data_IF_318737438733
#
_entry.id   IF_318737438733
#
_cell.length_a   1.000
_cell.length_b   1.000
_cell.length_c   1.000
_cell.angle_alpha   90.00
_cell.angle_beta   90.00
_cell.angle_gamma   90.00
#
_symmetry.space_group_name_H-M   'P 1'
#
loop_
_entity.id
_entity.type
_entity.pdbx_description
1 polymer ?
#
# COMPACT_ATOMS: atom_id res chain seq x y z
N UNK A 1 15.14 -9.03 -14.59
CA UNK A 1 14.00 -8.23 -16.15
C UNK A 1 12.63 -8.56 -15.82
N UNK A 2 11.76 -7.63 -15.73
CA UNK A 2 10.23 -8.10 -16.08
C UNK A 2 10.53 -9.20 -17.31
N UNK A 3 9.19 -9.86 -17.34
CA UNK A 3 9.05 -10.98 -17.94
C UNK A 3 8.71 -10.81 -19.46
N UNK A 4 9.08 -11.26 -20.73
CA UNK A 4 8.50 -10.39 -22.11
C UNK A 4 7.23 -10.93 -22.33
N UNK A 5 6.56 -9.65 -23.14
CA UNK A 5 4.84 -9.65 -23.68
C UNK A 5 4.96 -10.77 -24.28
N UNK A 6 3.51 -11.45 -24.34
CA UNK A 6 3.28 -12.48 -25.52
C UNK A 6 2.21 -11.95 -26.48
N UNK A 7 2.40 -11.87 -27.65
CA UNK A 7 1.65 -11.09 -28.74
C UNK A 7 -0.17 -11.88 -28.14
N UNK A 8 -1.17 -11.11 -28.66
CA UNK A 8 -2.27 -11.67 -28.16
C UNK A 8 -3.16 -11.24 -29.37
N UNK A 9 -4.28 -12.19 -29.99
CA UNK A 9 -5.45 -11.77 -30.86
C UNK A 9 -6.47 -10.78 -30.10
N UNK A 10 -6.68 -9.71 -31.16
CA UNK A 10 -7.77 -8.77 -30.57
C UNK A 10 -9.00 -9.40 -29.90
N UNK A 11 -9.58 -9.00 -28.92
CA UNK A 11 -10.72 -9.07 -28.39
C UNK A 11 -12.05 -8.20 -28.92
N UNK A 12 -12.90 -8.86 -29.16
CA UNK A 12 -14.13 -8.65 -29.86
C UNK A 12 -14.69 -7.83 -29.42
N UNK A 13 -14.51 -7.46 -28.01
CA UNK A 13 -15.83 -6.37 -27.73
C UNK A 13 -14.82 -4.98 -27.40
N UNK A 14 -13.73 -4.64 -28.63
CA UNK A 14 -13.03 -3.85 -28.59
C UNK A 14 -13.29 -2.92 -29.94
N UNK A 15 -13.81 -3.54 -30.83
CA UNK A 15 -13.84 -3.40 -31.82
C UNK A 15 -14.45 -2.25 -32.37
N UNK A 16 -14.11 -1.43 -33.15
CA UNK A 16 -15.02 -0.56 -33.94
C UNK A 16 -15.33 -1.00 -35.25
N UNK A 17 -15.77 0.19 -35.83
CA UNK A 17 -17.11 -0.47 -36.94
C UNK A 17 -15.45 -0.35 -38.36
N UNK A 18 -14.96 0.43 -38.51
CA UNK A 18 -13.37 0.43 -39.01
C UNK A 18 -12.46 -0.42 -39.07
N UNK A 19 -11.84 -1.35 -37.90
CA UNK A 19 -11.38 -2.09 -37.61
C UNK A 19 -11.90 -3.23 -37.85
N UNK A 20 -13.13 -3.64 -37.56
CA UNK A 20 -13.79 -4.90 -38.30
C UNK A 20 -13.67 -4.81 -39.75
N UNK A 21 -14.33 -3.66 -40.47
CA UNK A 21 -13.95 -3.76 -41.80
C UNK A 21 -12.92 -4.30 -42.31
N UNK A 22 -11.68 -3.57 -41.93
CA UNK A 22 -9.77 -3.83 -42.31
C UNK A 22 -9.56 -5.52 -41.81
N UNK A 23 -10.27 -5.83 -40.83
CA UNK A 23 -9.67 -7.31 -40.50
C UNK A 23 -10.68 -7.97 -41.23
N UNK A 24 -11.91 -8.11 -41.89
CA UNK A 24 -12.61 -8.77 -42.88
C UNK A 24 -11.99 -8.57 -44.20
N UNK A 25 -11.60 -7.25 -44.69
CA UNK A 25 -10.86 -7.47 -46.00
C UNK A 25 -9.29 -8.23 -45.79
N UNK A 26 -9.02 -8.59 -44.95
CA UNK A 26 -7.43 -8.52 -44.77
C UNK A 26 -7.47 -10.11 -44.39
N UNK A 27 -8.46 -10.71 -43.89
CA UNK A 27 -8.51 -12.19 -43.17
C UNK A 27 -8.25 -12.93 -44.20
N UNK A 28 -7.28 -14.25 -44.16
CA UNK A 28 -7.35 -15.31 -44.87
C UNK A 28 -8.13 -16.27 -44.64
N UNK A 29 -9.18 -15.80 -44.04
CA UNK A 29 -10.54 -17.61 -43.42
C UNK A 29 -11.91 -16.78 -44.39
N UNK A 30 -12.06 -17.81 -45.42
CA UNK A 30 -13.06 -17.94 -46.22
C UNK A 30 -14.82 -17.95 -45.78
N UNK A 31 -14.51 -18.19 -44.40
CA UNK A 31 -15.84 -18.47 -43.99
C UNK A 31 -16.47 -17.64 -42.44
N UNK A 32 -17.13 -17.15 -42.04
CA UNK A 32 -17.41 -16.09 -41.10
C UNK A 32 -17.44 -17.00 -39.82
N UNK A 33 -17.41 -17.92 -39.83
CA UNK A 33 -17.62 -19.12 -38.40
C UNK A 33 -16.26 -19.09 -38.47
N UNK A 34 -15.13 -18.63 -39.25
CA UNK A 34 -13.87 -19.47 -38.65
C UNK A 34 -12.94 -18.00 -38.77
N UNK A 35 -13.16 -16.98 -39.51
CA UNK A 35 -12.95 -15.84 -39.07
C UNK A 35 -13.09 -14.99 -37.73
N UNK A 36 -14.39 -15.75 -37.04
CA UNK A 36 -14.72 -15.05 -35.86
C UNK A 36 -13.29 -16.01 -34.78
N UNK A 37 -13.66 -17.77 -35.08
CA UNK A 37 -12.90 -18.54 -33.94
C UNK A 37 -11.34 -18.16 -34.16
N UNK A 38 -10.75 -17.57 -35.65
CA UNK A 38 -8.89 -17.82 -35.74
C UNK A 38 -8.65 -16.53 -35.32
N UNK A 39 -9.50 -15.31 -35.60
CA UNK A 39 -8.71 -13.92 -35.96
C UNK A 39 -8.82 -13.30 -34.36
N UNK A 40 -9.97 -13.60 -33.44
CA UNK A 40 -10.12 -12.86 -32.50
C UNK A 40 -9.92 -14.02 -31.31
N UNK A 41 -9.44 -13.20 -30.03
CA UNK A 41 -8.92 -13.98 -29.09
C UNK A 41 -10.74 -14.45 -28.34
N UNK A 42 -10.41 -15.79 -27.71
CA UNK A 42 -11.97 -16.03 -26.49
C UNK A 42 -13.06 -16.11 -27.24
N UNK A 43 -12.77 -16.83 -28.66
CA UNK A 43 -13.90 -17.04 -29.85
C UNK A 43 -14.48 -18.42 -29.36
N UNK A 44 -14.85 -19.49 -29.05
CA UNK A 44 -15.44 -20.71 -29.47
C UNK A 44 -16.34 -20.72 -30.69
N UNK A 45 -16.05 -21.80 -30.74
CA UNK A 45 -17.42 -22.90 -32.09
C UNK A 45 -18.79 -21.90 -31.75
N UNK A 46 -19.56 -22.36 -30.58
CA UNK A 46 -20.13 -22.04 -29.73
C UNK A 46 -20.96 -20.78 -29.89
N UNK A 47 -19.54 -19.84 -29.69
CA UNK A 47 -20.23 -18.22 -29.63
C UNK A 47 -19.95 -17.70 -30.70
N UNK A 48 -19.59 -18.20 -31.68
CA UNK A 48 -19.43 -17.94 -33.21
C UNK A 48 -20.53 -18.11 -33.52
N UNK A 49 -21.02 -19.20 -33.62
CA UNK A 49 -22.73 -19.66 -33.67
C UNK A 49 -23.67 -18.73 -33.40
N UNK A 50 -23.64 -18.08 -31.89
CA UNK A 50 -24.37 -17.46 -31.54
C UNK A 50 -24.58 -16.09 -31.51
N UNK A 51 -23.12 -15.69 -31.83
CA UNK A 51 -22.91 -14.09 -32.55
C UNK A 51 -23.84 -13.87 -33.89
N UNK A 52 -23.68 -15.50 -35.00
CA UNK A 52 -23.68 -15.31 -36.22
C UNK A 52 -25.67 -15.45 -36.19
N UNK A 53 -25.98 -16.23 -35.51
CA UNK A 53 -27.38 -15.68 -34.76
C UNK A 53 -28.14 -14.72 -34.49
N UNK A 54 -27.55 -13.96 -33.71
CA UNK A 54 -27.74 -12.60 -33.73
C UNK A 54 -27.64 -11.81 -34.56
N UNK A 55 -26.50 -11.90 -35.32
CA UNK A 55 -26.27 -10.47 -36.60
C UNK A 55 -27.11 -11.17 -37.86
N UNK A 56 -28.08 -12.31 -37.48
CA UNK A 56 -29.58 -12.64 -39.13
C UNK A 56 -28.40 -13.14 -40.27
N UNK A 57 -26.89 -13.92 -39.98
CA UNK A 57 -25.35 -13.79 -40.75
C UNK A 57 -25.31 -15.42 -40.85
N UNK A 58 -25.29 -15.77 -41.77
CA UNK A 58 -25.00 -16.95 -42.02
C UNK A 58 -23.17 -17.31 -41.94
N UNK A 59 -22.72 -18.46 -41.32
CA UNK A 59 -21.55 -18.81 -40.83
C UNK A 59 -20.52 -18.76 -41.85
N UNK A 60 -21.09 -19.63 -43.23
CA UNK A 60 -20.35 -19.53 -44.67
C UNK A 60 -19.91 -18.55 -45.65
N UNK A 61 -20.83 -17.11 -45.04
CA UNK A 61 -20.87 -16.08 -45.84
C UNK A 61 -19.51 -15.64 -45.30
N UNK A 62 -18.50 -15.31 -46.91
CA UNK A 62 -17.17 -14.59 -47.02
C UNK A 62 -17.05 -13.52 -46.43
N UNK A 63 -16.38 -13.36 -45.37
CA UNK A 63 -15.85 -12.25 -44.54
C UNK A 63 -16.07 -10.70 -45.00
N UNK A 64 -15.36 -11.20 -46.01
CA UNK A 64 -14.63 -9.59 -47.23
C UNK A 64 -15.65 -9.35 -47.94
N UNK A 65 -17.11 -9.92 -48.48
CA UNK A 65 -17.64 -9.32 -49.27
C UNK A 65 -19.12 -8.57 -48.25
N UNK A 66 -19.19 -8.62 -46.91
CA UNK A 66 -20.24 -8.41 -45.80
C UNK A 66 -20.23 -6.47 -46.08
N UNK A 67 -21.45 -6.33 -46.36
CA UNK A 67 -21.80 -4.96 -46.70
C UNK A 67 -22.07 -4.48 -45.25
N UNK A 68 -21.48 -2.80 -45.77
CA UNK A 68 -22.07 -1.92 -44.40
C UNK A 68 -22.72 -2.29 -43.39
N UNK A 69 -24.07 -2.39 -43.59
CA UNK A 69 -25.25 -2.87 -42.55
C UNK A 69 -24.95 -3.78 -41.89
N UNK A 70 -24.51 -5.32 -42.69
CA UNK A 70 -24.02 -6.85 -42.21
C UNK A 70 -23.13 -6.69 -41.51
N UNK A 71 -22.13 -5.60 -41.37
CA UNK A 71 -21.08 -4.97 -40.43
C UNK A 71 -21.78 -4.62 -39.10
N UNK A 72 -22.26 -3.59 -38.93
CA UNK A 72 -23.01 -3.10 -37.93
C UNK A 72 -23.91 -4.55 -37.64
N UNK A 73 -24.45 -5.13 -37.90
CA UNK A 73 -25.18 -5.70 -37.39
C UNK A 73 -24.35 -7.04 -36.48
N UNK A 74 -23.41 -6.69 -37.29
CA UNK A 74 -22.27 -8.26 -36.37
C UNK A 74 -21.58 -7.79 -35.29
N UNK A 75 -21.57 -6.08 -35.00
CA UNK A 75 -20.76 -5.69 -34.52
C UNK A 75 -21.42 -5.31 -33.08
N UNK A 76 -23.05 -5.02 -33.49
CA UNK A 76 -23.98 -5.01 -32.30
C UNK A 76 -24.20 -6.38 -31.78
N UNK A 77 -24.19 -7.55 -32.21
CA UNK A 77 -24.33 -8.89 -32.14
C UNK A 77 -23.18 -8.95 -31.40
N UNK A 78 -22.09 -9.08 -31.45
CA UNK A 78 -20.75 -9.25 -30.38
C UNK A 78 -21.01 -8.13 -29.63
N UNK A 79 -21.32 -6.84 -29.46
CA UNK A 79 -21.69 -5.92 -28.07
C UNK A 79 -22.63 -7.14 -27.22
N UNK A 80 -24.00 -7.63 -27.95
CA UNK A 80 -24.66 -8.06 -26.67
C UNK A 80 -24.58 -9.53 -26.78
N UNK A 81 -23.33 -10.05 -26.58
CA UNK A 81 -23.02 -11.22 -26.43
C UNK A 81 -22.04 -10.96 -25.24
N UNK A 82 -22.17 -11.65 -24.15
CA UNK A 82 -20.97 -12.37 -22.98
C UNK A 82 -20.13 -12.85 -23.39
N UNK A 83 -18.86 -12.27 -23.66
CA UNK A 83 -17.17 -13.07 -24.14
C UNK A 83 -16.52 -13.19 -22.32
N UNK A 84 -16.17 -14.17 -22.59
CA UNK A 84 -14.90 -14.50 -21.68
C UNK A 84 -13.62 -13.07 -21.96
N UNK A 85 -13.34 -12.69 -20.48
CA UNK A 85 -11.62 -11.83 -20.83
C UNK A 85 -10.90 -11.92 -21.31
N UNK A 86 -10.32 -11.19 -22.08
CA UNK A 86 -8.80 -11.41 -22.72
C UNK A 86 -7.64 -12.46 -21.65
N UNK A 87 -6.74 -13.27 -22.15
CA UNK A 87 -6.01 -13.31 -21.54
C UNK A 87 -4.79 -12.00 -20.85
N UNK A 88 -4.49 -12.33 -19.82
CA UNK A 88 -3.71 -11.49 -19.32
C UNK A 88 -1.98 -11.91 -19.32
N UNK A 89 -1.80 -12.37 -19.71
CA UNK A 89 -0.16 -13.38 -20.18
C UNK A 89 -0.28 -12.56 -20.86
N UNK A 90 -0.72 -11.31 -21.65
CA UNK A 90 0.22 -9.88 -22.70
C UNK A 90 1.05 -8.84 -21.50
N UNK A 91 0.32 -8.60 -20.72
CA UNK A 91 0.51 -7.38 -19.93
C UNK A 91 2.22 -7.73 -19.30
N UNK A 92 3.48 -6.78 -18.80
CA UNK A 92 4.51 -6.95 -18.59
C UNK A 92 4.21 -5.66 -17.57
N UNK A 93 3.75 -5.62 -16.45
CA UNK A 93 4.10 -4.80 -15.50
C UNK A 93 6.25 -4.37 -15.08
N UNK A 94 5.65 -3.05 -14.23
CA UNK A 94 7.08 -3.46 -13.54
C UNK A 94 7.41 -4.34 -12.60
N UNK A 95 6.27 -4.39 -11.49
CA UNK A 95 6.22 -5.20 -10.43
C UNK A 95 6.82 -4.29 -8.94
N UNK A 96 6.28 -4.50 -7.67
CA UNK A 96 6.18 -3.86 -6.49
C UNK A 96 7.59 -4.00 -5.89
N UNK A 97 8.47 -4.60 -6.51
CA UNK A 97 9.55 -4.68 -5.93
C UNK A 97 10.52 -4.02 -6.79
N UNK A 98 10.56 -3.94 -8.17
CA UNK A 98 11.44 -2.93 -8.98
C UNK A 98 10.91 -1.60 -9.14
N UNK A 99 9.68 -1.29 -8.35
CA UNK A 99 9.02 0.22 -8.52
C UNK A 99 9.97 0.62 -6.94
N UNK A 100 9.21 -0.14 -5.86
CA UNK A 100 10.79 0.54 -4.78
C UNK A 100 11.98 0.63 -5.17
N UNK A 101 12.66 -0.14 -5.90
CA UNK A 101 14.10 -0.34 -6.14
C UNK A 101 14.52 0.95 -7.05
N UNK A 102 13.37 1.42 -8.11
CA UNK A 102 13.58 2.24 -8.72
C UNK A 102 13.14 3.15 -8.07
N UNK A 103 12.15 3.98 -7.07
CA UNK A 103 12.34 4.95 -6.41
C UNK A 103 13.15 5.09 -5.51
N UNK A 104 13.77 4.38 -4.57
CA UNK A 104 15.30 4.67 -3.59
C UNK A 104 16.20 5.20 -4.55
N UNK A 105 16.54 4.38 -5.95
CA UNK A 105 17.67 4.79 -6.37
C UNK A 105 17.68 5.85 -7.34
N UNK A 106 16.42 6.59 -7.39
CA UNK A 106 16.29 8.30 -7.95
C UNK A 106 16.15 8.96 -7.27
N UNK A 107 15.81 8.91 -6.43
CA UNK A 107 15.44 9.69 -4.68
C UNK A 107 16.14 9.77 -3.90
N UNK A 108 17.38 8.85 -3.92
CA UNK A 108 18.66 8.77 -3.18
C UNK A 108 19.42 9.89 -2.60
N UNK A 109 18.93 11.15 -3.12
CA UNK A 109 19.51 12.48 -3.24
C UNK A 109 18.68 13.21 -2.03
N UNK A 110 17.09 12.45 -2.04
CA UNK A 110 15.82 13.31 -1.58
C UNK A 110 16.11 12.93 -0.06
N UNK A 111 16.64 10.86 0.29
CA UNK A 111 16.74 10.21 1.94
C UNK A 111 15.21 10.40 1.83
N UNK A 112 13.99 9.71 1.27
CA UNK A 112 12.51 9.96 1.86
C UNK A 112 12.14 8.77 2.91
N UNK A 113 11.80 9.15 3.98
CA UNK A 113 11.58 8.54 5.11
C UNK A 113 10.85 7.05 5.08
N UNK A 114 9.92 7.08 4.20
CA UNK A 114 9.06 6.22 3.97
C UNK A 114 8.48 5.95 2.66
N UNK A 115 8.89 4.78 1.95
CA UNK A 115 8.28 3.96 0.79
C UNK A 115 7.05 3.13 0.80
N UNK A 116 5.90 3.89 0.84
CA UNK A 116 5.16 2.63 0.76
C UNK A 116 5.15 1.14 -0.31
N UNK A 117 4.69 0.28 0.07
CA UNK A 117 4.70 -0.84 -0.42
C UNK A 117 4.08 -0.51 -1.86
N UNK A 118 4.71 -0.81 -3.12
CA UNK A 118 3.92 -0.72 -4.30
C UNK A 118 2.84 -1.25 -4.52
N UNK A 119 1.45 -0.96 -4.75
CA UNK A 119 0.72 -1.76 -4.98
C UNK A 119 0.38 -2.36 -6.63
N UNK A 120 0.31 -3.41 -6.53
CA UNK A 120 0.19 -4.10 -8.21
C UNK A 120 -1.13 -4.60 -8.85
N UNK A 121 -2.17 -4.00 -8.65
CA UNK A 121 -3.64 -4.63 -9.08
C UNK A 121 -3.63 -5.78 -9.96
N UNK A 122 -4.95 -6.58 -9.79
CA UNK A 122 -5.25 -7.05 -10.84
C UNK A 122 -5.76 -6.70 -12.37
N UNK A 123 -5.33 -7.48 -13.38
CA UNK A 123 -5.53 -7.09 -14.97
C UNK A 123 -7.43 -6.84 -14.65
N UNK A 124 -7.39 -5.46 -15.34
CA UNK A 124 -9.09 -5.30 -15.85
C UNK A 124 -8.99 -5.38 -17.29
N UNK A 125 -10.23 -4.76 -17.76
CA UNK A 125 -10.61 -5.16 -19.23
C UNK A 125 -10.89 -3.83 -19.79
N UNK A 126 -10.71 -3.03 -20.45
CA UNK A 126 -11.91 -1.99 -21.17
C UNK A 126 -11.82 -1.96 -22.38
N UNK A 127 -13.07 -1.79 -23.08
CA UNK A 127 -12.88 -2.21 -24.49
C UNK A 127 -12.17 -3.54 -25.33
N UNK A 128 -12.42 -4.50 -24.36
CA UNK A 128 -11.83 -5.77 -24.95
C UNK A 128 -10.26 -5.50 -24.30
N UNK A 129 -9.66 -4.52 -24.40
CA UNK A 129 -7.91 -4.49 -23.94
C UNK A 129 -8.08 -4.48 -22.57
N UNK A 130 -7.14 -5.70 -22.15
CA UNK A 130 -6.64 -5.91 -20.75
C UNK A 130 -5.75 -4.36 -20.28
N UNK A 131 -5.58 -4.35 -19.49
CA UNK A 131 -5.08 -3.10 -18.46
C UNK A 131 -4.65 -3.30 -17.14
N UNK A 132 -3.48 -3.02 -16.06
CA UNK A 132 -3.11 -3.34 -15.35
C UNK A 132 -2.48 -2.03 -14.19
N UNK A 133 -2.91 -1.90 -13.28
CA UNK A 133 -2.46 -0.53 -13.02
C UNK A 133 -1.20 -0.79 -11.35
N UNK A 134 0.02 -0.18 -11.29
CA UNK A 134 0.57 0.10 -10.19
C UNK A 134 0.68 1.50 -9.59
N UNK A 135 0.94 1.38 -8.62
CA UNK A 135 0.89 2.58 -7.85
C UNK A 135 1.72 2.56 -7.17
N UNK A 136 2.74 3.51 -6.76
CA UNK A 136 4.33 4.00 -5.46
C UNK A 136 3.59 4.74 -5.41
N UNK A 137 3.68 5.29 -3.68
CA UNK A 137 3.57 6.29 -2.71
C UNK A 137 5.13 6.63 -2.07
N UNK A 138 5.59 7.76 -2.16
CA UNK A 138 7.14 7.89 -1.14
C UNK A 138 7.00 9.29 -0.56
N UNK A 139 7.36 9.05 0.73
CA UNK A 139 6.66 10.26 1.50
C UNK A 139 8.09 10.75 2.51
N UNK A 140 7.99 11.70 3.00
CA UNK A 140 9.33 12.28 3.95
C UNK A 140 10.54 12.96 3.39
N UNK A 141 11.46 12.93 3.50
CA UNK A 141 12.66 13.15 3.46
C UNK A 141 13.22 14.92 3.33
N UNK A 142 13.94 15.07 2.07
CA UNK A 142 14.10 16.65 1.96
C UNK A 142 12.79 16.89 1.03
N UNK A 143 11.43 16.34 0.86
CA UNK A 143 10.67 16.73 0.28
C UNK A 143 9.70 17.70 0.83
N UNK A 144 9.58 19.11 0.12
CA UNK A 144 8.82 20.21 0.64
C UNK A 144 7.56 20.07 1.09
N UNK A 145 7.31 20.03 2.37
CA UNK A 145 6.12 20.00 2.93
C UNK A 145 4.40 20.82 2.38
N UNK A 146 5.01 22.50 2.12
CA UNK A 146 4.13 23.13 1.85
C UNK A 146 3.71 23.29 0.22
N UNK A 147 4.67 22.45 -0.49
CA UNK A 147 4.33 22.20 -1.78
C UNK A 147 3.11 20.84 -2.45
N UNK A 148 2.66 21.62 -3.84
CA UNK A 148 1.61 20.04 -4.37
C UNK A 148 2.36 18.80 -4.12
N UNK A 149 1.88 17.92 -4.27
CA UNK A 149 2.65 16.39 -4.23
C UNK A 149 2.99 16.02 -5.55
N UNK A 150 3.96 15.86 -5.67
CA UNK A 150 4.85 15.82 -7.34
C UNK A 150 4.36 14.19 -7.69
N UNK A 151 3.78 14.19 -8.87
CA UNK A 151 2.87 12.75 -9.80
C UNK A 151 3.37 12.58 -11.03
N UNK A 152 4.43 11.29 -10.77
CA UNK A 152 4.83 10.57 -11.87
C UNK A 152 4.23 9.39 -12.90
N UNK A 153 3.75 10.08 -13.37
CA UNK A 153 3.24 8.86 -14.39
C UNK A 153 3.22 8.54 -15.24
N UNK A 154 3.03 7.67 -15.82
CA UNK A 154 3.75 6.34 -16.55
C UNK A 154 2.86 5.50 -17.78
N UNK A 155 2.93 5.27 -18.88
CA UNK A 155 2.05 4.66 -19.63
C UNK A 155 3.47 3.40 -20.14
N UNK A 156 2.43 2.37 -20.22
CA UNK A 156 3.81 1.19 -20.76
C UNK A 156 4.72 1.05 -20.55
N UNK A 157 5.65 1.83 -19.26
CA UNK A 157 7.08 2.03 -18.44
C UNK A 157 7.52 3.15 -19.61
N UNK A 158 6.79 3.88 -20.20
CA UNK A 158 7.21 5.37 -20.64
C UNK A 158 6.88 6.58 -20.16
N UNK A 159 7.48 7.38 -19.23
CA UNK A 159 6.96 8.56 -18.50
C UNK A 159 6.09 9.65 -19.45
N UNK A 160 5.29 10.15 -18.63
CA UNK A 160 4.06 11.17 -19.20
C UNK A 160 4.78 12.44 -18.64
N UNK A 161 5.39 13.16 -19.71
CA UNK A 161 5.54 14.71 -18.67
C UNK A 161 4.90 16.02 -19.11
N UNK A 162 4.38 15.89 -20.28
CA UNK A 162 3.17 16.84 -20.35
C UNK A 162 1.73 16.64 -20.47
N UNK A 163 1.17 17.62 -20.17
CA UNK A 163 -0.43 17.89 -20.20
C UNK A 163 -1.20 17.47 -19.19
N UNK A 164 -0.35 17.44 -18.32
CA UNK A 164 -0.86 16.61 -16.48
C UNK A 164 -2.34 16.74 -16.26
N UNK A 165 -3.05 18.50 -16.40
CA UNK A 165 -4.26 18.43 -16.23
C UNK A 165 -5.19 17.82 -17.08
N UNK A 166 -5.03 17.03 -18.42
CA UNK A 166 -6.22 16.33 -18.91
C UNK A 166 -5.67 14.68 -18.96
N UNK A 167 -5.18 14.28 -17.84
CA UNK A 167 -4.58 12.93 -17.67
C UNK A 167 -5.85 12.33 -16.61
N UNK A 168 -6.35 10.98 -16.95
CA UNK A 168 -6.59 10.50 -15.84
C UNK A 168 -6.23 10.07 -14.59
N UNK A 169 -4.52 9.63 -15.01
CA UNK A 169 -4.22 9.70 -13.62
C UNK A 169 -3.83 11.04 -12.45
N UNK A 170 -4.53 12.41 -13.10
CA UNK A 170 -4.23 13.26 -12.40
C UNK A 170 -5.44 13.67 -11.73
N UNK A 171 -6.37 13.34 -12.37
CA UNK A 171 -7.86 13.54 -12.52
C UNK A 171 -8.50 12.65 -11.22
N UNK A 172 -7.53 11.28 -10.79
CA UNK A 172 -7.95 10.34 -9.97
C UNK A 172 -7.43 10.50 -8.51
N UNK A 173 -6.25 11.02 -8.77
CA UNK A 173 -5.57 11.78 -7.73
C UNK A 173 -6.06 12.80 -7.31
N UNK A 174 -6.67 14.25 -7.52
CA UNK A 174 -7.75 15.11 -7.26
C UNK A 174 -9.11 14.37 -6.74
N UNK A 175 -9.57 13.68 -7.39
CA UNK A 175 -10.84 12.90 -7.03
C UNK A 175 -10.62 12.07 -5.28
N UNK A 176 -9.99 11.89 -5.03
CA UNK A 176 -8.86 10.96 -4.00
C UNK A 176 -9.15 11.84 -3.09
N UNK A 177 -10.15 11.45 -1.79
CA UNK A 177 -10.01 12.37 -0.56
C UNK A 177 -8.24 12.12 0.49
N UNK A 178 -7.39 12.75 0.52
CA UNK A 178 -5.80 12.85 1.04
C UNK A 178 -6.11 12.92 3.06
N UNK A 179 -6.82 13.93 3.13
CA UNK A 179 -7.17 13.80 4.12
C UNK A 179 -7.30 13.12 4.99
N UNK A 180 -8.13 11.79 4.62
CA UNK A 180 -7.96 10.77 5.06
C UNK A 180 -7.14 9.84 5.11
N UNK A 181 -6.23 10.27 4.61
CA UNK A 181 -4.80 9.53 4.51
C UNK A 181 -3.10 10.38 5.08
N UNK A 182 -3.84 11.60 5.63
CA UNK A 182 -2.69 12.50 6.40
C UNK A 182 -1.83 13.41 5.13
N UNK A 183 -2.34 13.51 4.19
CA UNK A 183 -1.91 14.48 3.43
C UNK A 183 -3.03 15.81 3.43
N UNK A 184 -2.80 16.90 3.30
CA UNK A 184 -3.40 18.61 3.21
C UNK A 184 -3.99 18.29 1.85
N UNK A 185 -4.90 19.03 1.70
CA UNK A 185 -6.21 19.14 0.61
C UNK A 185 -6.93 20.65 0.81
N UNK A 186 -5.94 21.77 0.71
CA UNK A 186 -7.02 22.89 0.21
C UNK A 186 -8.55 23.01 -0.91
N UNK A 187 -9.36 23.05 0.12
CA UNK A 187 -10.65 23.23 -0.90
C UNK A 187 -11.37 21.62 -1.06
N UNK A 188 -11.05 20.74 -0.14
CA UNK A 188 -11.23 19.20 -0.36
C UNK A 188 -11.39 19.00 -1.98
N UNK A 189 -11.10 19.32 -3.05
CA UNK A 189 -10.69 18.54 -4.29
C UNK A 189 -9.48 19.52 -4.85
N UNK A 190 -8.54 18.96 -5.42
CA UNK A 190 -7.24 18.63 -6.13
C UNK A 190 -6.34 18.20 -5.94
N UNK A 191 -5.28 18.59 -5.94
CA UNK A 191 -4.46 17.84 -6.21
C UNK A 191 -3.32 18.15 -4.55
N UNK A 192 -3.27 17.01 -3.64
CA UNK A 192 -2.63 17.33 -2.54
C UNK A 192 -1.90 18.26 -2.16
N UNK A 193 -1.29 18.45 -1.07
CA UNK A 193 0.14 19.14 -0.38
C UNK A 193 0.56 18.18 0.24
N UNK A 194 2.02 18.15 0.30
CA UNK A 194 2.59 17.72 1.14
C UNK A 194 3.91 16.97 0.97
N UNK A 195 4.67 16.47 1.76
CA UNK A 195 6.20 15.75 1.16
C UNK A 195 5.76 14.87 0.39
N UNK A 196 5.43 14.41 -0.44
CA UNK A 196 4.60 13.11 -0.89
C UNK A 196 5.00 13.13 -2.60
N UNK A 197 5.38 11.80 -3.03
CA UNK A 197 5.59 11.46 -4.45
C UNK A 197 4.66 10.65 -4.85
N UNK A 198 3.86 10.46 -5.68
CA UNK A 198 2.93 9.59 -6.00
C UNK A 198 2.95 9.43 -7.55
N UNK A 199 3.67 7.86 -7.89
CA UNK A 199 3.55 6.74 -8.99
C UNK A 199 2.75 6.40 -9.81
N UNK A 200 2.20 6.45 -10.59
CA UNK A 200 1.19 5.34 -11.05
C UNK A 200 1.42 5.18 -12.43
N UNK A 201 1.68 3.87 -13.08
CA UNK A 201 2.26 3.06 -14.15
C UNK A 201 0.64 2.44 -14.59
N UNK A 202 0.38 2.73 -15.35
CA UNK A 202 -0.68 2.36 -16.70
C UNK A 202 -0.20 0.96 -17.52
N UNK A 203 -0.31 -0.32 -17.67
CA UNK A 203 0.33 -1.18 -18.28
C UNK A 203 -1.16 -1.93 -18.90
N UNK A 204 -0.95 -1.51 -20.34
CA UNK A 204 -1.64 -1.99 -21.44
C UNK A 204 -1.36 -2.29 -22.67
N UNK A 205 -2.48 -3.33 -23.37
CA UNK A 205 -2.26 -3.31 -25.12
C UNK A 205 -2.39 -2.49 -25.89
N UNK A 206 -3.46 -1.65 -25.21
CA UNK A 206 -3.63 0.03 -26.16
C UNK A 206 -4.53 0.94 -24.95
N UNK A 207 -3.58 1.72 -24.83
CA UNK A 207 -3.26 2.72 -23.73
C UNK A 207 -4.47 4.00 -24.72
N UNK A 208 -5.51 4.35 -23.73
CA UNK A 208 -6.52 4.70 -24.80
C UNK A 208 -6.24 6.68 -24.03
N UNK A 209 -5.49 7.03 -25.11
CA UNK A 209 -4.46 8.21 -25.30
C UNK A 209 -5.65 9.78 -25.50
N UNK A 210 -5.68 10.64 -24.95
CA UNK A 210 -6.27 12.42 -25.44
C UNK A 210 -5.87 12.92 -26.93
N UNK A 211 -4.65 12.79 -27.10
CA UNK A 211 -4.18 12.71 -28.42
C UNK A 211 -3.20 12.12 -28.86
N UNK A 212 -3.19 12.06 -30.24
CA UNK A 212 -1.48 11.37 -30.98
C UNK A 212 -0.48 12.07 -30.76
N UNK A 213 -0.49 12.74 -29.90
CA UNK A 213 0.86 12.71 -29.11
C UNK A 213 1.30 12.34 -28.08
N UNK A 214 0.31 11.34 -27.62
CA UNK A 214 0.38 10.63 -26.90
C UNK A 214 0.96 10.90 -24.92
N UNK A 215 0.61 12.03 -25.02
CA UNK A 215 0.72 13.00 -23.98
C UNK A 215 0.03 12.43 -22.52
N UNK A 216 -0.98 12.32 -22.78
CA UNK A 216 -2.14 12.13 -21.50
C UNK A 216 -2.93 10.91 -21.95
N UNK A 217 -3.57 10.01 -20.58
CA UNK A 217 -4.28 9.13 -21.02
C UNK A 217 -5.70 9.27 -20.59
N UNK A 218 -6.74 9.41 -21.33
CA UNK A 218 -8.41 9.48 -21.56
C UNK A 218 -8.98 9.02 -20.66
N UNK A 219 -10.00 10.01 -19.99
CA UNK A 219 -10.86 9.57 -18.76
C UNK A 219 -11.91 8.63 -19.04
N UNK A 220 -11.47 7.53 -18.93
CA UNK A 220 -12.45 6.28 -19.29
C UNK A 220 -12.75 5.95 -17.49
N UNK A 221 -14.20 5.85 -17.25
CA UNK A 221 -14.69 5.30 -16.23
C UNK A 221 -14.21 4.48 -15.42
N UNK A 222 -13.91 3.09 -16.05
CA UNK A 222 -13.23 1.75 -15.64
C UNK A 222 -11.81 2.18 -15.72
N UNK A 223 -11.39 2.93 -15.83
CA UNK A 223 -9.52 2.92 -15.77
C UNK A 223 -9.53 3.99 -14.70
N UNK A 224 -10.11 5.19 -14.22
CA UNK A 224 -10.47 6.29 -13.39
C UNK A 224 -10.90 4.92 -11.79
N UNK A 225 -11.75 4.49 -11.42
CA UNK A 225 -12.09 4.04 -10.61
C UNK A 225 -10.98 2.63 -10.21
N UNK A 226 -10.38 1.94 -11.08
CA UNK A 226 -9.32 0.84 -10.74
C UNK A 226 -7.92 1.94 -10.65
N UNK A 227 -7.73 2.93 -10.43
CA UNK A 227 -6.85 3.70 -10.42
C UNK A 227 -7.04 4.07 -8.82
N UNK A 228 -8.30 4.77 -8.69
CA UNK A 228 -8.72 5.57 -7.49
C UNK A 228 -9.02 4.26 -6.25
N UNK A 229 -9.00 2.77 -6.54
CA UNK A 229 -8.66 1.79 -5.58
C UNK A 229 -7.33 1.54 -5.39
N UNK A 230 -6.69 1.38 -6.43
CA UNK A 230 -4.90 1.52 -6.33
C UNK A 230 -4.20 2.40 -5.26
N UNK A 231 -5.03 4.15 -5.37
CA UNK A 231 -4.38 4.79 -4.56
C UNK A 231 -4.88 4.55 -2.80
N UNK A 232 -6.19 4.32 -2.64
CA UNK A 232 -6.37 4.31 -1.52
C UNK A 232 -5.84 3.18 -0.62
N UNK A 233 -5.67 2.00 -1.88
CA UNK A 233 -4.64 1.09 -0.71
C UNK A 233 -3.20 1.39 -0.60
N UNK A 234 -2.67 2.23 -1.47
CA UNK A 234 -1.64 2.71 -0.70
C UNK A 234 -1.27 4.32 0.14
N UNK A 235 -2.78 4.93 0.23
CA UNK A 235 -2.58 5.77 1.45
C UNK A 235 -3.42 5.14 2.91
N UNK A 236 -4.09 3.75 2.16
CA UNK A 236 -3.65 3.47 3.84
C UNK A 236 -2.31 3.03 4.44
N UNK A 237 -1.67 2.61 3.89
CA UNK A 237 -0.10 2.26 4.23
C UNK A 237 0.54 3.37 4.52
N UNK A 238 0.64 4.77 3.75
CA UNK A 238 0.72 5.74 4.46
C UNK A 238 0.35 6.21 5.78
N UNK A 239 -0.85 6.23 5.99
CA UNK A 239 -1.77 6.46 6.87
C UNK A 239 -1.62 6.03 8.51
N UNK A 240 -1.10 4.76 8.01
CA UNK A 240 -0.31 3.66 9.25
C UNK A 240 0.94 3.96 9.52
N UNK A 241 1.43 4.89 8.49
CA UNK A 241 2.99 4.76 8.58
C UNK A 241 2.99 6.30 9.58
N UNK A 242 2.23 7.06 8.89
CA UNK A 242 2.12 8.51 10.07
C UNK A 242 1.73 8.55 11.17
N UNK A 243 0.61 7.81 11.41
CA UNK A 243 0.22 7.43 13.13
C UNK A 243 1.22 6.84 13.77
N UNK A 244 1.80 6.04 13.01
CA UNK A 244 3.19 5.88 14.16
C UNK A 244 3.82 6.01 14.53
N UNK A 245 4.74 7.36 13.26
CA UNK A 245 5.68 8.66 13.36
C UNK A 245 4.91 9.48 14.30
N UNK A 246 3.60 9.92 14.31
CA UNK A 246 2.77 10.72 15.37
C UNK A 246 3.23 10.32 17.27
N UNK A 247 2.11 9.07 17.00
CA UNK A 247 2.92 8.33 17.99
C UNK A 247 4.46 7.89 18.98
N UNK A 248 4.70 8.03 18.17
CA UNK A 248 6.50 7.69 18.11
C UNK A 248 7.13 9.06 18.47
N UNK A 249 6.50 10.26 18.20
CA UNK A 249 6.82 11.47 18.47
C UNK A 249 6.74 11.98 19.77
N UNK A 250 5.06 11.50 20.46
CA UNK A 250 4.91 12.22 21.26
C UNK A 250 5.16 10.85 22.33
N UNK A 251 5.28 10.03 21.99
CA UNK A 251 5.55 9.10 23.19
C UNK A 251 7.53 9.40 23.65
N UNK A 252 8.13 9.51 22.57
CA UNK A 252 9.50 10.05 22.90
C UNK A 252 10.04 11.60 23.33
N UNK A 253 8.78 12.49 23.38
CA UNK A 253 8.54 13.70 24.38
C UNK A 253 7.88 13.37 25.70
N UNK A 254 7.51 12.18 25.68
CA UNK A 254 6.74 12.26 27.25
C UNK A 254 8.03 11.02 28.05
N UNK A 255 8.95 10.66 27.27
CA UNK A 255 10.05 9.52 27.80
C UNK A 255 11.33 10.64 28.07
N UNK A 256 11.33 11.54 27.07
CA UNK A 256 12.29 13.12 27.60
C UNK A 256 12.19 13.60 28.80
N UNK A 257 10.79 14.12 29.09
CA UNK A 257 10.02 14.28 30.36
C UNK A 257 10.89 13.30 31.87
N UNK A 258 10.28 12.40 31.45
CA UNK A 258 10.58 11.29 32.54
C UNK A 258 11.97 11.39 32.98
N UNK A 259 12.39 10.88 31.33
CA UNK A 259 14.38 10.38 31.78
C UNK A 259 15.40 11.33 32.16
N UNK A 260 14.85 12.90 31.88
CA UNK A 260 16.03 13.77 31.74
C UNK A 260 15.46 15.00 32.75
N UNK A 261 14.02 15.89 32.60
CA UNK A 261 13.33 16.43 33.65
C UNK A 261 12.91 15.90 35.14
N UNK A 262 12.35 14.86 35.21
CA UNK A 262 12.02 14.15 36.44
C UNK A 262 12.96 14.44 36.72
N UNK A 263 14.25 13.80 37.16
CA UNK A 263 15.26 13.09 38.08
C UNK A 263 16.18 14.81 38.24
N UNK A 264 15.81 16.04 37.24
CA UNK A 264 16.52 17.02 37.51
C UNK A 264 15.36 17.84 38.36
N UNK A 265 14.52 17.61 38.22
CA UNK A 265 12.95 18.29 39.05
C UNK A 265 13.41 17.88 40.57
N UNK A 266 13.46 16.15 40.53
CA UNK A 266 13.82 15.62 42.25
C UNK A 266 14.97 16.46 42.72
N UNK A 267 16.28 16.58 42.00
CA UNK A 267 17.46 16.55 42.43
C UNK A 267 17.32 18.20 43.10
N UNK A 268 16.96 19.26 42.13
CA UNK A 268 16.53 20.68 42.70
C UNK A 268 15.40 20.93 44.28
N UNK A 269 14.55 20.12 43.67
CA UNK A 269 13.51 19.98 45.07
C UNK A 269 14.18 19.14 46.01
N UNK A 270 14.49 18.46 45.83
CA UNK A 270 15.72 18.02 46.84
C UNK A 270 16.86 18.77 47.81
N UNK A 271 17.46 19.55 47.05
CA UNK A 271 18.44 20.39 47.13
C UNK A 271 17.27 21.98 47.94
N UNK A 272 16.51 22.27 47.57
CA UNK A 272 15.95 23.47 48.38
C UNK A 272 15.26 22.94 49.94
N UNK A 273 15.24 21.45 49.57
CA UNK A 273 14.33 20.62 51.09
C UNK A 273 15.21 20.26 51.70
N UNK A 274 16.64 20.12 51.61
CA UNK A 274 17.68 19.55 52.08
C UNK A 274 17.65 18.08 52.48
N UNK A 275 16.91 17.23 51.78
CA UNK A 275 16.15 16.17 51.43
C UNK A 275 17.09 15.18 50.58
N UNK A 276 17.19 13.87 50.95
CA UNK A 276 17.95 12.70 49.80
C UNK A 276 16.83 12.91 48.60
N UNK A 277 17.51 12.65 47.09
CA UNK A 277 16.46 12.54 45.97
C UNK A 277 15.68 11.14 46.40
N UNK A 278 14.56 11.74 46.23
CA UNK A 278 13.53 10.60 46.21
C UNK A 278 13.61 9.28 45.30
N UNK A 279 12.79 8.24 45.26
CA UNK A 279 12.71 7.23 44.46
C UNK A 279 12.07 7.59 43.35
N UNK A 280 12.30 7.71 42.08
CA UNK A 280 11.01 8.09 41.42
C UNK A 280 10.96 6.99 40.59
N UNK A 281 11.32 5.61 40.68
CA UNK A 281 10.84 4.46 40.17
C UNK A 281 8.82 4.28 40.42
N UNK A 282 8.51 4.55 41.11
CA UNK A 282 6.92 4.14 41.07
C UNK A 282 6.07 5.70 40.68
N UNK A 283 7.14 6.49 40.55
CA UNK A 283 6.49 8.25 39.29
C UNK A 283 6.20 7.92 37.81
N UNK A 284 7.29 7.17 37.80
CA UNK A 284 7.75 6.86 36.38
C UNK A 284 6.45 5.82 35.76
N UNK A 285 6.25 5.02 36.64
CA UNK A 285 5.69 3.77 36.15
C UNK A 285 4.45 4.88 36.05
N UNK A 286 3.68 5.06 36.86
CA UNK A 286 2.52 6.15 36.66
C UNK A 286 2.31 7.13 35.30
N UNK A 287 3.20 7.84 34.92
CA UNK A 287 3.60 8.52 33.88
C UNK A 287 3.29 7.84 32.34
N UNK A 288 4.34 6.54 32.76
CA UNK A 288 4.48 6.04 31.47
C UNK A 288 3.31 4.86 31.15
N UNK A 289 3.32 4.38 32.42
CA UNK A 289 2.38 2.60 32.10
C UNK A 289 1.93 2.12 30.34
N UNK A 290 3.58 2.19 30.00
CA UNK A 290 3.95 1.34 29.17
C UNK A 290 4.81 0.42 28.78
N UNK A 291 4.78 -0.68 28.20
CA UNK A 291 6.24 -1.23 27.46
C UNK A 291 6.63 -0.76 26.56
N UNK A 292 8.22 -0.24 26.60
CA UNK A 292 8.36 0.58 25.76
C UNK A 292 9.72 -0.67 24.76
N UNK A 293 10.02 -0.54 23.87
CA UNK A 293 10.46 -1.46 22.29
C UNK A 293 11.31 -0.55 22.00
N UNK A 294 12.69 -0.51 21.89
CA UNK A 294 13.54 0.28 21.28
C UNK A 294 14.33 -0.93 20.43
N UNK A 295 14.68 -0.59 19.32
CA UNK A 295 15.44 -1.47 18.42
C UNK A 295 16.52 -0.39 17.81
N UNK A 296 17.58 -0.80 17.58
CA UNK A 296 18.76 -0.62 17.06
C UNK A 296 19.54 -1.49 15.90
N UNK A 297 19.68 -1.71 14.73
CA UNK A 297 20.13 -2.42 13.58
C UNK A 297 21.93 -1.11 13.33
N UNK A 298 22.81 -2.20 13.25
CA UNK A 298 23.81 -1.43 13.27
C UNK A 298 24.30 -2.14 12.22
N UNK A 299 25.28 -1.82 10.94
CA UNK A 299 25.63 -2.70 9.64
C UNK A 299 27.68 -2.39 10.24
N UNK A 300 28.08 -3.84 10.47
CA UNK A 300 29.41 -4.10 10.81
C UNK A 300 30.03 -5.10 10.42
N UNK A 301 30.57 -4.75 9.19
CA UNK A 301 31.86 -5.78 8.49
C UNK A 301 31.19 -6.97 7.95
N UNK A 302 29.83 -6.34 7.10
CA UNK A 302 29.16 -7.75 6.30
C UNK A 302 27.87 -8.49 7.29
N UNK A 303 27.97 -7.75 8.21
CA UNK A 303 26.90 -7.98 9.54
C UNK A 303 25.94 -7.29 10.14
N UNK A 304 24.48 -7.40 9.92
CA UNK A 304 23.42 -6.51 10.25
C UNK A 304 23.59 -6.83 12.09
N UNK A 305 24.38 -6.06 13.50
CA UNK A 305 23.98 -6.57 14.36
C UNK A 305 22.37 -5.61 14.92
N UNK A 306 21.78 -6.39 15.29
CA UNK A 306 20.52 -5.78 15.91
C UNK A 306 20.21 -6.10 17.31
N UNK A 307 19.43 -4.70 17.82
CA UNK A 307 19.44 -4.82 19.54
C UNK A 307 18.19 -4.30 19.74
N UNK A 308 17.33 -5.74 20.31
CA UNK A 308 16.03 -4.47 20.34
C UNK A 308 16.44 -4.79 22.27
N UNK A 309 16.04 -3.26 22.95
CA UNK A 309 15.78 -2.85 24.46
C UNK A 309 13.74 -3.07 24.76
N UNK A 310 13.90 -3.93 25.63
CA UNK A 310 12.67 -3.74 26.16
C UNK A 310 12.56 -3.46 27.57
N UNK A 311 11.84 -2.57 28.09
CA UNK A 311 11.84 -1.82 28.98
C UNK A 311 10.38 -2.09 29.76
N UNK A 312 9.78 -3.01 30.93
CA UNK A 312 8.79 -2.28 31.28
C UNK A 312 8.02 -1.04 32.11
N UNK A 313 7.69 -0.22 31.79
CA UNK A 313 7.43 0.85 32.81
C UNK A 313 5.54 0.47 33.26
N UNK A 314 4.86 -0.50 33.22
CA UNK A 314 4.09 -0.83 33.80
C UNK A 314 4.07 -1.33 35.64
N UNK A 315 2.65 -0.94 36.56
CA UNK A 315 3.48 -1.66 37.30
C UNK A 315 3.25 -2.77 37.79
N UNK A 316 2.69 -3.58 36.66
CA UNK A 316 2.66 -4.84 36.73
C UNK A 316 3.33 -5.73 35.52
N UNK A 317 4.27 -6.85 36.40
CA UNK A 317 5.10 -7.64 35.52
C UNK A 317 4.77 -8.22 34.30
N UNK A 318 5.24 -8.23 33.49
CA UNK A 318 3.91 -8.22 31.97
C UNK A 318 4.86 -9.42 31.52
N UNK A 319 3.91 -10.69 31.00
CA UNK A 319 4.55 -11.64 29.89
C UNK A 319 4.05 -11.49 28.74
N UNK A 320 4.96 -11.74 27.36
CA UNK A 320 4.22 -11.22 26.10
C UNK A 320 5.14 -11.96 25.25
N UNK A 321 4.62 -11.73 23.86
CA UNK A 321 5.75 -12.66 23.03
C UNK A 321 6.03 -11.57 21.70
N UNK A 322 7.40 -11.74 21.27
CA UNK A 322 7.80 -10.73 20.41
C UNK A 322 7.69 -11.48 18.95
N UNK A 323 7.28 -10.82 17.45
CA UNK A 323 7.90 -11.31 16.44
C UNK A 323 8.13 -10.45 15.40
N UNK A 324 9.09 -10.95 14.57
CA UNK A 324 9.71 -9.97 14.16
C UNK A 324 9.90 -10.77 12.70
N UNK A 325 9.66 -9.88 11.09
CA UNK A 325 10.17 -10.35 10.10
C UNK A 325 11.55 -10.36 9.82
N UNK A 326 12.12 -11.35 8.98
CA UNK A 326 13.36 -11.39 8.86
C UNK A 326 13.63 -11.87 7.50
N UNK A 327 14.61 -11.09 6.70
CA UNK A 327 14.87 -11.68 5.82
C UNK A 327 15.33 -13.34 5.54
N UNK A 328 14.48 -13.99 4.78
CA UNK A 328 14.79 -15.73 4.80
C UNK A 328 16.43 -16.36 4.88
N UNK A 329 16.28 -17.13 5.67
CA UNK A 329 17.90 -17.33 5.41
C UNK A 329 19.02 -16.98 6.09
N UNK A 330 18.90 -15.52 6.89
CA UNK A 330 19.92 -14.58 6.96
C UNK A 330 20.20 -14.73 8.35
N UNK A 331 19.01 -15.45 9.32
CA UNK A 331 19.67 -15.60 10.76
C UNK A 331 20.80 -16.52 11.24
N UNK A 332 21.58 -15.85 11.74
CA UNK A 332 22.56 -16.03 12.57
C UNK A 332 22.19 -16.48 14.04
N UNK A 333 22.33 -17.89 14.28
CA UNK A 333 21.89 -18.63 15.65
C UNK A 333 23.73 -18.42 16.73
N UNK A 334 24.20 -17.96 16.46
CA UNK A 334 25.77 -17.66 17.11
C UNK A 334 25.59 -16.55 18.08
N UNK A 335 26.21 -16.56 19.35
CA UNK A 335 25.78 -15.61 20.25
C UNK A 335 24.44 -15.31 20.96
N UNK A 336 23.68 -16.00 20.36
CA UNK A 336 21.98 -15.55 21.08
C UNK A 336 22.40 -16.05 22.43
N UNK A 337 21.70 -14.73 23.43
CA UNK A 337 21.10 -14.85 24.63
C UNK A 337 19.97 -15.27 25.11
N UNK A 338 18.78 -15.19 24.18
CA UNK A 338 17.43 -15.65 24.06
C UNK A 338 17.25 -16.53 22.54
N UNK A 339 16.85 -17.68 22.63
CA UNK A 339 16.86 -18.85 21.71
C UNK A 339 15.02 -18.53 21.20
N UNK A 340 14.95 -18.32 20.07
CA UNK A 340 13.24 -17.85 19.35
C UNK A 340 12.74 -19.51 19.51
N UNK A 341 11.81 -19.27 19.72
CA UNK A 341 10.69 -20.36 20.05
C UNK A 341 10.46 -20.93 18.85
N UNK A 342 9.73 -20.16 17.94
CA UNK A 342 9.38 -20.47 16.30
C UNK A 342 10.32 -19.76 15.08
N UNK A 343 10.86 -20.33 14.40
CA UNK A 343 11.85 -19.84 13.09
C UNK A 343 10.79 -20.23 12.18
N UNK A 344 10.08 -20.08 10.98
CA UNK A 344 9.30 -20.41 9.68
C UNK A 344 10.51 -19.95 8.55
N UNK A 345 10.31 -20.86 7.43
CA UNK A 345 10.69 -20.75 6.17
C UNK A 345 10.59 -19.36 5.57
N UNK A 346 9.59 -18.85 5.84
CA UNK A 346 9.08 -17.70 5.32
C UNK A 346 9.76 -15.93 6.29
N UNK A 347 10.61 -16.94 6.58
CA UNK A 347 11.59 -15.35 7.40
C UNK A 347 11.06 -15.00 8.84
N UNK A 348 9.77 -15.35 9.46
CA UNK A 348 8.57 -15.04 11.05
C UNK A 348 9.78 -15.43 11.83
N UNK A 349 9.80 -14.82 12.77
CA UNK A 349 10.89 -15.51 14.28
C UNK A 349 9.97 -15.40 15.37
N UNK A 350 9.83 -15.93 15.94
CA UNK A 350 9.05 -15.70 17.28
C UNK A 350 9.82 -15.92 18.68
N UNK A 351 9.34 -15.18 19.43
CA UNK A 351 10.31 -14.84 20.71
C UNK A 351 9.31 -15.08 21.85
N UNK A 352 9.22 -16.27 22.79
CA UNK A 352 8.59 -16.43 24.16
C UNK A 352 9.80 -14.92 25.21
N UNK A 353 8.92 -14.29 25.81
CA UNK A 353 9.58 -13.71 26.57
C UNK A 353 9.75 -13.80 27.88
N UNK A 354 10.74 -13.79 28.99
CA UNK A 354 10.46 -14.17 30.27
C UNK A 354 9.56 -13.16 30.82
N UNK A 355 9.49 -13.37 32.00
CA UNK A 355 8.19 -11.99 32.79
C UNK A 355 8.96 -11.09 32.72
N UNK A 356 8.71 -9.69 32.54
CA UNK A 356 9.68 -8.61 32.82
C UNK A 356 9.22 -7.86 33.98
N UNK A 357 9.79 -8.03 35.36
CA UNK A 357 8.96 -7.03 36.59
C UNK A 357 8.95 -5.28 35.79
N UNK A 358 8.16 -5.02 36.98
CA UNK A 358 8.14 -3.31 36.86
C UNK A 358 9.48 -2.65 36.87
N UNK A 359 9.71 -1.77 35.66
CA UNK A 359 11.22 -1.12 36.33
C UNK A 359 12.20 -1.73 35.66
N UNK A 360 11.93 -3.17 35.00
CA UNK A 360 13.02 -4.09 34.45
C UNK A 360 13.08 -3.52 32.75
N UNK A 361 14.82 -4.02 32.45
CA UNK A 361 15.06 -3.50 31.41
C UNK A 361 15.64 -5.31 30.35
N UNK A 362 15.01 -5.67 29.70
CA UNK A 362 15.35 -7.03 28.98
C UNK A 362 16.30 -6.58 27.70
N UNK A 363 17.06 -6.95 27.32
CA UNK A 363 18.15 -7.11 25.84
C UNK A 363 18.19 -8.70 25.22
N UNK A 364 17.58 -8.18 23.47
CA UNK A 364 17.71 -9.32 22.53
C UNK A 364 19.03 -8.69 21.19
N UNK A 365 19.66 -9.24 21.25
CA UNK A 365 20.72 -9.28 20.64
C UNK A 365 20.81 -10.41 19.98
N UNK A 366 21.20 -10.39 18.78
CA UNK A 366 21.30 -11.16 17.06
C UNK A 366 22.03 -10.55 16.29
N UNK A 367 22.28 -11.49 15.67
CA UNK A 367 23.26 -11.03 14.01
C UNK A 367 22.37 -11.55 12.91
N UNK A 368 22.46 -10.71 11.79
CA UNK A 368 22.17 -11.43 10.55
C UNK A 368 23.25 -11.33 9.61
N UNK A 369 22.95 -12.49 8.91
CA UNK A 369 24.15 -12.61 7.98
C UNK A 369 23.87 -12.81 6.51
N UNK A 370 24.61 -12.17 5.26
CA UNK A 370 24.43 -12.32 3.60
C UNK A 370 23.52 -11.49 3.36
N UNK A 371 23.20 -10.24 3.92
CA UNK A 371 22.69 -9.08 3.92
C UNK A 371 23.42 -7.84 3.12
N UNK A 372 22.76 -7.19 2.08
CA UNK A 372 24.03 -6.28 2.06
C UNK A 372 23.13 -5.04 3.05
N UNK A 373 24.16 -4.00 3.17
CA UNK A 373 23.73 -2.91 3.86
C UNK A 373 22.24 -2.12 3.88
N UNK A 374 21.98 -2.15 2.76
CA UNK A 374 20.40 -1.54 1.86
C UNK A 374 19.48 -2.45 1.82
N UNK A 375 19.69 -3.81 2.47
CA UNK A 375 18.57 -4.38 2.33
C UNK A 375 18.04 -4.97 4.02
N UNK A 376 18.32 -4.19 4.73
CA UNK A 376 17.76 -4.14 5.75
C UNK A 376 18.15 -2.51 6.93
N UNK A 377 17.04 -1.93 6.44
CA UNK A 377 16.85 -1.00 7.68
C UNK A 377 16.18 -0.59 8.83
N UNK A 378 14.88 -1.50 8.53
CA UNK A 378 14.00 -1.24 10.16
C UNK A 378 13.48 -2.57 10.81
N UNK A 379 13.58 -2.73 11.74
CA UNK A 379 12.74 -3.85 12.46
C UNK A 379 11.40 -3.73 12.56
N UNK A 380 10.48 -4.72 11.57
CA UNK A 380 9.17 -5.00 11.64
C UNK A 380 9.03 -5.59 12.92
N UNK A 381 8.63 -5.19 13.92
CA UNK A 381 8.33 -5.85 15.48
C UNK A 381 6.91 -5.80 15.89
N UNK A 382 6.46 -6.94 15.90
CA UNK A 382 5.43 -7.64 15.98
C UNK A 382 5.27 -8.04 17.59
N UNK A 383 3.96 -8.08 18.24
CA UNK A 383 3.93 -8.33 20.03
C UNK A 383 2.44 -8.55 20.28
N UNK A 384 2.43 -10.21 20.99
CA UNK A 384 1.17 -10.90 21.35
C UNK A 384 0.92 -11.09 22.67
N UNK A 385 -0.36 -10.92 23.38
CA UNK A 385 -0.63 -11.74 24.50
C UNK A 385 -0.34 -10.41 25.17
N UNK A 386 -0.41 -8.94 25.12
CA UNK A 386 0.05 -7.87 25.57
C UNK A 386 -1.18 -7.09 24.96
N UNK A 387 -2.13 -6.19 25.59
CA UNK A 387 -2.82 -5.16 25.29
C UNK A 387 -1.99 -4.31 24.42
N UNK A 388 -2.31 -4.05 22.82
CA UNK A 388 -1.47 -2.68 22.31
C UNK A 388 -1.30 -1.57 22.45
N UNK A 389 -2.42 -1.37 23.32
CA UNK A 389 -2.20 0.60 24.48
C UNK A 389 -1.35 0.15 25.28
N UNK A 390 -0.78 -0.74 26.01
CA UNK A 390 0.40 -0.56 26.81
C UNK A 390 1.58 -1.32 25.82
N UNK A 391 1.70 -1.05 24.83
CA UNK A 391 2.57 -1.47 23.88
C UNK A 391 3.35 0.01 23.12
N UNK A 392 4.36 0.05 22.92
CA UNK A 392 4.84 1.16 22.30
C UNK A 392 6.20 0.09 21.77
N UNK A 393 6.46 0.70 20.29
CA UNK A 393 7.96 0.22 19.35
C UNK A 393 7.62 -1.17 18.92
N UNK A 394 6.23 -1.72 19.19
CA UNK A 394 5.51 -2.57 18.38
C UNK A 394 4.69 -2.80 18.03
N UNK A 395 3.99 -3.32 16.99
CA UNK A 395 2.67 -3.34 16.39
C UNK A 395 1.65 -4.82 17.04
N UNK A 396 0.34 -4.65 17.54
CA UNK A 396 -0.35 -5.67 17.46
C UNK A 396 -0.04 -6.99 16.43
N UNK A 397 0.41 -8.66 17.25
CA UNK A 397 0.50 -9.16 15.33
C UNK A 397 -0.77 -9.31 14.97
N UNK A 398 -0.61 -9.17 13.86
CA UNK A 398 -1.62 -9.63 12.70
C UNK A 398 -2.67 -11.01 12.78
N UNK A 399 -3.93 -10.84 12.10
CA UNK A 399 -4.83 -11.92 12.36
C UNK A 399 -4.57 -12.84 11.18
N UNK A 400 -3.54 -12.43 9.98
CA UNK A 400 -2.84 -13.25 8.96
C UNK A 400 -1.56 -13.73 8.97
N UNK A 401 -1.15 -13.73 10.54
CA UNK A 401 0.42 -13.81 10.95
C UNK A 401 0.20 -15.54 10.23
N UNK A 402 -0.29 -16.26 10.18
CA UNK A 402 -0.40 -18.08 9.85
C UNK A 402 -0.67 -17.94 8.87
N UNK A 403 -1.60 -17.16 7.89
CA UNK A 403 -2.29 -17.47 6.44
C UNK A 403 -0.78 -17.66 5.51
N UNK A 404 -0.65 -18.72 4.98
CA UNK A 404 0.24 -18.58 3.89
C UNK A 404 -0.91 -18.32 2.52
N UNK A 405 -0.69 -17.08 2.15
CA UNK A 405 -1.10 -16.46 0.72
C UNK A 405 -2.60 -17.47 0.15
N UNK A 406 -3.82 -17.36 0.70
CA UNK A 406 -5.15 -17.54 0.14
C UNK A 406 -5.76 -15.94 -0.24
N UNK A 407 -6.53 -16.44 -1.06
CA UNK A 407 -7.47 -14.80 -1.82
C UNK A 407 -8.36 -14.28 -0.94
N UNK A 408 -8.26 -12.95 -1.21
CA UNK A 408 -8.86 -12.13 -0.29
C UNK A 408 -10.59 -12.26 -0.65
N UNK A 409 -11.45 -13.35 -0.43
CA UNK A 409 -12.57 -13.17 -0.45
C UNK A 409 -12.91 -11.84 0.69
N UNK A 410 -13.55 -11.14 0.21
CA UNK A 410 -13.67 -9.42 1.25
C UNK A 410 -15.51 -9.96 2.04
N UNK A 411 -15.26 -10.15 3.31
CA UNK A 411 -16.12 -10.24 3.96
C UNK A 411 -15.95 -8.62 4.62
N UNK A 412 -17.52 -7.90 3.96
CA UNK A 412 -17.29 -6.98 5.30
C UNK A 412 -17.98 -6.66 6.03
N UNK A 413 -17.05 -6.43 6.77
CA UNK A 413 -17.33 -5.76 8.65
C UNK A 413 -17.81 -4.66 8.45
N UNK A 414 -18.91 -4.33 9.34
CA UNK A 414 -19.65 -3.06 9.79
C UNK A 414 -18.90 -2.34 10.62
N UNK A 415 -18.91 -1.00 10.33
CA UNK A 415 -18.37 -0.26 11.15
C UNK A 415 -18.63 0.09 12.66
N UNK A 416 -17.48 -0.02 13.54
CA UNK A 416 -17.63 0.15 14.36
C UNK A 416 -17.71 1.64 14.50
N UNK A 417 -19.37 1.76 15.63
CA UNK A 417 -19.41 2.84 16.53
C UNK A 417 -18.31 3.19 17.77
N UNK A 418 -17.37 4.32 17.03
CA UNK A 418 -16.77 5.46 18.25
C UNK A 418 -17.92 5.93 19.56
N UNK A 419 -17.76 5.25 20.80
CA UNK A 419 -18.76 6.58 21.38
C UNK A 419 -17.93 7.16 21.98
N UNK A 420 -18.36 8.57 21.77
CA UNK A 420 -17.87 10.09 21.90
C UNK A 420 -17.60 10.15 23.58
N UNK A 421 -16.57 10.59 23.81
CA UNK A 421 -15.62 10.29 25.42
C UNK A 421 -17.14 11.97 25.44
N UNK A 422 -17.42 12.11 26.62
CA UNK A 422 -18.10 13.20 26.94
C UNK A 422 -17.10 14.23 27.45
N UNK A 423 -16.80 15.53 27.01
CA UNK A 423 -15.79 16.68 27.80
C UNK A 423 -16.89 16.80 28.89
N UNK A 424 -16.55 16.95 30.23
CA UNK A 424 -17.42 17.69 31.09
C UNK A 424 -17.09 18.93 31.22
N UNK A 425 -17.74 19.88 30.98
CA UNK A 425 -17.86 21.43 31.21
C UNK A 425 -17.97 21.76 32.50
N UNK A 426 -17.18 22.40 33.05
CA UNK A 426 -17.12 23.76 34.20
C UNK A 426 -17.66 24.37 34.01
N UNK A 427 -18.76 24.95 34.44
CA UNK A 427 -19.91 26.44 34.02
C UNK A 427 -19.84 26.86 35.49
N UNK A 428 -18.89 27.90 35.44
CA UNK A 428 -18.77 28.47 36.74
C UNK A 428 -20.09 29.84 37.18
N UNK A 429 -21.27 29.07 38.03
CA UNK A 429 -22.41 29.93 38.25
C UNK A 429 -22.08 30.97 39.23
N UNK A 430 -22.43 31.99 39.42
CA UNK A 430 -22.01 33.20 39.95
C UNK A 430 -23.08 33.06 41.51
N UNK A 431 -22.77 32.85 42.84
CA UNK A 431 -23.54 33.12 43.62
C UNK A 431 -24.71 34.75 43.62
N UNK A 432 -25.27 34.53 43.41
CA UNK A 432 -26.77 36.18 43.77
C UNK A 432 -27.04 35.43 45.18
N UNK A 433 -26.46 36.28 45.58
CA UNK A 433 -27.12 37.02 47.25
C UNK A 433 -28.66 37.08 47.11
N UNK A 434 -29.40 36.56 48.27
CA UNK A 434 -30.92 36.86 48.48
C UNK A 434 -30.93 37.71 49.86
N UNK A 435 -31.11 38.53 49.89
CA UNK A 435 -31.88 39.46 50.82
C UNK A 435 -33.42 38.75 51.23
N UNK A 436 -33.22 38.47 52.81
CA UNK A 436 -34.45 38.51 53.48
C UNK A 436 -34.01 38.06 54.49
#
# INVERSE_FOLDING_TARGET
MPPATKEIKPHPSGLELGTLMNMSKETKNKTLGKFLQLDFSRISDRLAKEICEKAGLSMEVNPSKLNLEEQKRLLAAIGAVKIMAPPTDCLSPIGANLIKKGLRNVLDEIRPEFYAPPVTRDPKVHSGNPFLIEVGIVYGGDLPKDSQVQILRFANRVPLLYQQGACVVTKSIENTDWRRYGLEQRGGSGIPFGPAIILVHVASTKVPFTSEAKEAIANLPELQAEIELALKICGRSLKTHLNKRETKSKTRVKFEIVQEILPLIAQKSAKIVGKPVPKLSGSITKIMNVVWIDDAVTFEKGHHRVRVSIYNYTPQPQKFNLHMVLPPGSFDYKGLQFFPTEVREDGKVSWELPKITSTERLDINFSLNGLNKEDYDENEIYASGINPVFIIGAEPLPGDWDVKGMQITESEEAPVVEEEDEEVDYDESKEALNDD
#
